data_IF_641818854370
#
_entry.id   IF_641818854370
#
_cell.length_a   1.000
_cell.length_b   1.000
_cell.length_c   1.000
_cell.angle_alpha   90.00
_cell.angle_beta   90.00
_cell.angle_gamma   90.00
#
_symmetry.space_group_name_H-M   'P 1'
#
loop_
_entity.id
_entity.type
_entity.pdbx_description
1 polymer ?
#
# COMPACT_ATOMS: atom_id res chain seq x y z
N UNK A 1 18.12 15.92 -9.30
CA UNK A 1 19.17 15.25 -8.51
C UNK A 1 20.22 16.35 -8.89
N UNK A 2 20.75 16.86 -7.99
CA UNK A 2 22.17 17.44 -7.98
C UNK A 2 23.33 17.12 -8.95
N UNK A 3 23.75 17.77 -9.96
CA UNK A 3 24.88 17.20 -10.46
C UNK A 3 26.04 16.92 -10.06
N UNK A 4 26.15 16.83 -8.38
CA UNK A 4 27.60 16.13 -7.83
C UNK A 4 26.98 14.91 -7.25
N UNK A 5 25.67 14.34 -7.39
CA UNK A 5 25.33 12.95 -7.11
C UNK A 5 25.62 11.93 -7.31
N UNK A 6 26.51 12.01 -8.85
CA UNK A 6 27.05 10.87 -9.33
C UNK A 6 28.72 10.71 -9.48
N UNK A 7 28.94 11.90 -9.11
CA UNK A 7 30.66 11.92 -8.56
C UNK A 7 31.43 10.57 -7.37
N UNK A 8 30.23 10.55 -6.84
CA UNK A 8 31.04 9.18 -6.09
C UNK A 8 29.65 8.00 -6.13
N UNK A 9 30.24 7.25 -7.31
CA UNK A 9 28.91 5.61 -7.66
C UNK A 9 28.65 5.25 -6.46
N UNK A 10 29.46 4.90 -5.19
CA UNK A 10 28.89 4.00 -3.85
C UNK A 10 27.95 4.83 -3.13
N UNK A 11 28.04 6.13 -3.07
CA UNK A 11 27.42 7.06 -1.98
C UNK A 11 26.03 6.71 -3.25
N UNK A 12 26.06 7.58 -4.63
CA UNK A 12 25.04 7.46 -5.06
C UNK A 12 23.87 6.10 -5.02
N UNK A 13 24.85 5.10 -5.15
CA UNK A 13 24.06 3.60 -5.02
C UNK A 13 23.50 3.09 -3.99
N UNK A 14 23.97 4.33 -2.66
CA UNK A 14 23.70 3.80 -1.34
C UNK A 14 22.27 4.59 -1.00
N UNK A 15 22.16 5.50 -1.91
CA UNK A 15 21.18 6.54 -1.95
C UNK A 15 20.29 6.41 -2.42
N UNK A 16 20.19 5.76 -3.92
CA UNK A 16 19.19 4.93 -4.41
C UNK A 16 18.95 3.33 -3.87
N UNK A 17 19.52 3.25 -3.03
CA UNK A 17 18.65 1.72 -2.18
C UNK A 17 17.65 2.41 -1.21
N UNK A 18 18.35 3.39 -0.10
CA UNK A 18 17.52 4.09 0.64
C UNK A 18 16.27 4.65 0.09
N UNK A 19 16.32 5.11 -1.27
CA UNK A 19 15.09 5.81 -1.95
C UNK A 19 14.12 4.90 -2.26
N UNK A 20 14.90 3.45 -2.78
CA UNK A 20 13.57 3.06 -3.46
C UNK A 20 12.93 1.60 -2.13
N UNK A 21 14.03 1.71 -0.88
CA UNK A 21 13.38 1.02 0.30
C UNK A 21 12.15 1.77 0.68
N UNK A 22 12.40 3.24 1.00
CA UNK A 22 11.28 4.78 1.28
C UNK A 22 9.93 4.18 -0.11
N UNK A 23 10.50 4.26 -0.84
CA UNK A 23 9.20 3.91 -2.27
C UNK A 23 8.40 2.85 -2.10
N UNK A 24 9.32 1.78 -1.70
CA UNK A 24 8.69 0.39 -1.29
C UNK A 24 7.02 0.61 -0.33
N UNK A 25 8.35 0.90 0.56
CA UNK A 25 7.18 0.91 1.66
C UNK A 25 5.98 2.08 1.93
N UNK A 26 6.27 3.33 0.46
CA UNK A 26 4.76 4.32 0.80
C UNK A 26 4.00 3.28 0.15
N UNK A 27 4.80 3.10 -1.39
CA UNK A 27 3.63 2.10 -2.25
C UNK A 27 2.95 1.29 -1.77
N UNK A 28 3.18 0.23 -0.48
CA UNK A 28 2.20 -0.47 0.11
C UNK A 28 1.77 0.15 1.33
N UNK A 29 1.90 0.91 2.11
CA UNK A 29 1.01 1.80 3.10
C UNK A 29 -0.28 2.47 1.92
N UNK A 30 0.34 2.88 0.50
CA UNK A 30 -1.29 2.97 0.05
C UNK A 30 -1.82 2.52 -0.39
N UNK A 31 -1.15 1.46 -0.98
CA UNK A 31 -1.88 -0.02 -1.32
C UNK A 31 -3.20 -0.47 -0.10
N UNK A 32 -2.45 -0.96 1.24
CA UNK A 32 -3.25 -0.19 2.51
C UNK A 32 -4.15 -0.21 2.40
N UNK A 33 -4.08 1.62 2.29
CA UNK A 33 -5.10 2.23 2.28
C UNK A 33 -5.96 2.40 1.06
N UNK A 34 -5.70 2.05 0.00
CA UNK A 34 -6.84 1.65 -1.46
C UNK A 34 -8.20 0.76 -0.65
N UNK A 35 -7.41 -0.47 0.06
CA UNK A 35 -7.95 -1.45 0.11
C UNK A 35 -9.08 -1.82 1.56
N UNK A 36 -8.40 -1.19 2.62
CA UNK A 36 -9.36 -0.17 3.46
C UNK A 36 -10.33 0.79 3.24
N UNK A 37 -10.20 1.43 2.09
CA UNK A 37 -11.11 2.48 1.39
C UNK A 37 -12.50 1.71 0.24
N UNK A 38 -11.61 0.60 -0.56
CA UNK A 38 -12.38 -0.04 -1.09
C UNK A 38 -13.18 -0.64 -0.35
N UNK A 39 -13.30 -1.57 0.65
CA UNK A 39 -14.39 -2.34 2.10
C UNK A 39 -14.98 -1.17 2.55
N UNK A 40 -14.38 -0.03 2.90
CA UNK A 40 -15.63 1.52 3.29
C UNK A 40 -16.85 1.50 2.52
N UNK A 41 -16.20 1.51 1.27
CA UNK A 41 -17.24 2.21 0.13
C UNK A 41 -18.23 1.31 -0.07
N UNK A 42 -17.97 -0.40 -0.02
CA UNK A 42 -18.63 -1.45 -0.26
C UNK A 42 -19.39 -1.82 1.02
N UNK A 43 -19.00 -1.03 2.35
CA UNK A 43 -19.78 -1.83 3.18
C UNK A 43 -20.70 -0.90 3.31
N UNK A 44 -20.56 0.83 2.87
CA UNK A 44 -21.77 1.72 3.10
C UNK A 44 -22.99 1.38 1.75
N UNK A 45 -22.41 0.85 0.76
CA UNK A 45 -23.37 0.18 0.14
C UNK A 45 -24.35 -0.98 0.12
N UNK A 46 -24.05 -1.51 1.39
CA UNK A 46 -24.42 -3.03 2.12
C UNK A 46 -25.59 -1.99 2.93
N UNK A 47 -24.83 -1.34 3.28
CA UNK A 47 -26.40 -0.79 4.85
C UNK A 47 -26.95 0.05 3.96
N UNK A 48 -26.99 0.68 2.63
CA UNK A 48 -28.52 1.00 1.91
C UNK A 48 -29.04 -0.28 1.37
N UNK A 49 -28.45 -0.89 1.81
CA UNK A 49 -29.99 -2.06 1.13
C UNK A 49 -29.01 -2.81 -0.24
N UNK A 50 -27.60 -2.14 -0.81
CA UNK A 50 -27.04 -2.66 -2.25
C UNK A 50 -26.02 -3.39 -2.13
N UNK A 51 -25.81 -4.42 -2.57
CA UNK A 51 -24.73 -5.63 -2.17
C UNK A 51 -24.98 -6.19 -1.33
N UNK A 52 -24.00 -7.35 -0.81
CA UNK A 52 -23.66 -8.39 -0.26
C UNK A 52 -23.06 -8.61 0.70
N UNK A 53 -23.49 -9.05 2.09
CA UNK A 53 -22.76 -9.70 3.04
C UNK A 53 -21.32 -10.35 2.57
N UNK A 54 -21.57 -11.14 2.04
CA UNK A 54 -20.50 -11.69 1.13
C UNK A 54 -19.43 -11.12 0.41
N UNK A 55 -19.73 -10.09 -0.65
CA UNK A 55 -19.04 -9.30 -0.94
C UNK A 55 -18.03 -8.11 0.18
N UNK A 56 -18.39 -8.06 1.28
CA UNK A 56 -18.33 -6.99 2.02
C UNK A 56 -17.21 -8.09 2.83
N UNK A 57 -17.08 -9.15 3.14
CA UNK A 57 -16.39 -10.51 3.60
C UNK A 57 -15.09 -10.19 2.60
N UNK A 58 -15.63 -10.75 1.48
CA UNK A 58 -14.40 -11.08 0.36
C UNK A 58 -13.55 -9.70 0.37
N UNK A 59 -14.01 -8.56 0.59
CA UNK A 59 -13.41 -7.14 0.59
C UNK A 59 -12.60 -6.81 1.67
N UNK A 60 -13.39 -7.88 3.05
CA UNK A 60 -12.54 -7.53 4.05
C UNK A 60 -11.40 -8.57 4.24
N UNK A 61 -11.07 -9.80 3.91
CA UNK A 61 -10.49 -10.67 3.49
C UNK A 61 -9.00 -10.38 3.07
N UNK A 62 -9.35 -9.25 1.65
CA UNK A 62 -8.22 -8.81 0.78
C UNK A 62 -7.96 -7.60 1.60
N UNK A 63 -8.55 -6.98 2.28
CA UNK A 63 -7.88 -5.70 3.07
C UNK A 63 -7.25 -6.34 4.26
N UNK A 64 -7.72 -7.09 5.42
CA UNK A 64 -6.81 -8.01 6.05
C UNK A 64 -5.73 -8.24 5.73
N UNK A 65 -5.75 -9.42 4.55
CA UNK A 65 -4.46 -9.89 3.67
C UNK A 65 -3.67 -8.69 3.58
N UNK A 66 -3.77 -7.63 3.39
CA UNK A 66 -3.07 -6.47 2.72
C UNK A 66 -2.19 -5.75 4.06
N UNK A 67 -2.92 -5.98 4.93
CA UNK A 67 -2.20 -5.02 6.16
C UNK A 67 -1.20 -6.46 6.60
N UNK A 68 -1.81 -7.68 7.17
CA UNK A 68 -0.57 -8.63 7.48
C UNK A 68 0.95 -8.24 6.39
N UNK A 69 0.49 -8.70 4.92
CA UNK A 69 1.33 -8.22 4.13
C UNK A 69 2.27 -7.36 4.69
N UNK A 70 2.10 -6.11 5.06
CA UNK A 70 2.90 -5.05 5.17
C UNK A 70 3.39 -5.31 6.57
N UNK A 71 2.93 -5.50 7.65
CA UNK A 71 3.65 -6.33 8.89
C UNK A 71 4.40 -7.13 9.03
N UNK A 72 4.09 -7.79 7.53
CA UNK A 72 5.37 -8.95 7.78
C UNK A 72 6.47 -8.76 7.01
N UNK A 73 7.13 -7.20 6.80
CA UNK A 73 8.42 -6.67 5.95
C UNK A 73 9.31 -6.45 6.63
#
# INVERSE_FOLDING_TARGET
MAPDFWNDPKEAEKVMKEIKSHKNWVEQQSHVEEKVGDLEVLYEFFKEGEGTEQEVDNKYDEALKSIEDLEFR
#
